data_IF_248433897829
#
_entry.id   IF_248433897829
#
_cell.length_a   1.000
_cell.length_b   1.000
_cell.length_c   1.000
_cell.angle_alpha   90.00
_cell.angle_beta   90.00
_cell.angle_gamma   90.00
#
_symmetry.space_group_name_H-M   'P 1'
#
loop_
_entity.id
_entity.type
_entity.pdbx_description
1 polymer ?
#
# COMPACT_ATOMS: atom_id res chain seq x y z
N UNK A 1 -22.98 13.29 -11.20
CA UNK A 1 -22.23 11.77 -10.29
C UNK A 1 -21.53 11.14 -11.00
N UNK A 2 -22.01 10.59 -11.95
CA UNK A 2 -20.98 9.56 -12.79
C UNK A 2 -19.89 10.12 -13.02
N UNK A 3 -20.44 10.89 -14.56
CA UNK A 3 -18.94 11.33 -14.90
C UNK A 3 -17.91 11.91 -14.15
N UNK A 4 -18.50 12.33 -12.75
CA UNK A 4 -17.82 13.00 -11.88
C UNK A 4 -16.60 12.54 -11.07
N UNK A 5 -17.51 11.09 -11.08
CA UNK A 5 -16.57 9.65 -10.54
C UNK A 5 -15.79 9.16 -11.71
N UNK A 6 -16.19 9.30 -12.44
CA UNK A 6 -14.76 8.33 -13.70
C UNK A 6 -14.36 9.85 -14.18
N UNK A 7 -13.97 11.03 -13.92
CA UNK A 7 -13.11 11.42 -14.37
C UNK A 7 -12.45 12.22 -12.96
N UNK A 8 -12.60 12.17 -11.55
CA UNK A 8 -11.86 12.29 -10.85
C UNK A 8 -12.39 10.94 -9.50
N UNK A 9 -11.54 9.88 -10.20
CA UNK A 9 -12.05 8.59 -9.55
C UNK A 9 -11.40 8.57 -7.66
N UNK A 10 -12.89 8.20 -6.82
CA UNK A 10 -12.01 8.62 -5.68
C UNK A 10 -10.88 7.51 -5.22
N UNK A 11 -10.33 7.47 -4.18
CA UNK A 11 -8.95 6.54 -4.00
C UNK A 11 -8.77 6.77 -2.40
N UNK A 12 -8.97 5.81 -1.71
CA UNK A 12 -7.90 5.22 -0.60
C UNK A 12 -6.75 5.26 -0.17
N UNK A 13 -6.05 5.36 1.01
CA UNK A 13 -4.76 5.27 1.32
C UNK A 13 -4.49 4.05 1.98
N UNK A 14 -3.90 3.04 1.73
CA UNK A 14 -4.11 2.25 2.83
C UNK A 14 -3.09 2.28 3.60
N UNK A 15 -2.78 1.88 5.52
CA UNK A 15 -1.91 2.43 6.06
C UNK A 15 -0.50 1.50 6.01
N UNK A 16 0.20 1.95 6.42
CA UNK A 16 1.26 1.41 6.69
C UNK A 16 2.95 1.96 4.90
N UNK A 17 1.97 1.35 4.10
CA UNK A 17 3.03 1.74 2.96
C UNK A 17 1.90 2.71 2.31
N UNK A 18 0.95 3.71 2.71
CA UNK A 18 0.67 4.85 1.85
C UNK A 18 0.19 4.14 0.28
N UNK A 19 -0.50 3.27 0.35
CA UNK A 19 -0.56 2.94 -1.29
C UNK A 19 -1.90 3.73 -1.60
N UNK A 20 -1.96 4.31 -2.16
CA UNK A 20 -3.45 4.75 -2.87
C UNK A 20 -4.09 3.97 -3.72
N UNK A 21 -5.17 3.22 -3.80
CA UNK A 21 -6.20 2.14 -4.13
C UNK A 21 -7.14 2.88 -4.38
N UNK A 22 -8.11 2.46 -5.65
CA UNK A 22 -9.44 3.00 -5.94
C UNK A 22 -10.48 2.83 -4.92
N UNK A 23 -11.33 3.64 -4.51
CA UNK A 23 -11.66 3.34 -3.06
C UNK A 23 -12.87 2.01 -3.13
N UNK A 24 -12.97 1.40 -1.65
CA UNK A 24 -13.61 0.57 -1.84
C UNK A 24 -15.03 0.51 -1.37
N UNK A 25 -15.71 -0.44 -1.09
CA UNK A 25 -16.80 -0.70 -1.01
C UNK A 25 -17.48 0.33 0.45
N UNK A 26 -16.61 0.54 1.36
CA UNK A 26 -16.61 1.35 2.84
C UNK A 26 -16.40 2.83 2.74
N UNK A 27 -15.20 3.15 1.75
CA UNK A 27 -15.02 4.35 1.18
C UNK A 27 -16.12 4.62 0.72
N UNK A 28 -16.24 4.52 -0.47
CA UNK A 28 -17.86 4.84 -0.92
C UNK A 28 -19.19 5.26 -0.48
N UNK A 29 -19.23 4.02 1.06
CA UNK A 29 -20.27 4.26 1.72
C UNK A 29 -20.33 5.68 2.88
N UNK A 30 -19.33 6.23 2.88
CA UNK A 30 -18.81 7.18 3.60
C UNK A 30 -18.68 8.48 2.76
N UNK A 31 -18.65 8.38 1.13
CA UNK A 31 -18.27 9.32 0.38
C UNK A 31 -19.51 10.31 -0.27
N UNK A 32 -19.72 11.18 -0.78
CA UNK A 32 -21.14 11.50 -1.69
C UNK A 32 -21.30 10.70 -2.61
N UNK A 33 -20.50 9.63 -2.98
CA UNK A 33 -21.02 9.21 -4.40
C UNK A 33 -21.48 7.46 -3.84
N UNK A 34 -22.08 7.62 -2.36
CA UNK A 34 -22.90 6.01 -1.84
C UNK A 34 -23.66 5.62 -2.71
N UNK A 35 -24.55 6.86 -3.75
CA UNK A 35 -26.17 7.03 -4.30
C UNK A 35 -25.63 6.01 -5.35
N UNK A 36 -24.42 5.83 -5.87
CA UNK A 36 -23.69 4.57 -6.81
C UNK A 36 -24.09 3.04 -6.57
N UNK A 37 -23.54 3.14 -4.94
CA UNK A 37 -23.96 2.04 -4.54
C UNK A 37 -25.30 1.28 -4.97
N UNK A 38 -26.40 2.13 -5.75
CA UNK A 38 -27.96 1.34 -5.77
C UNK A 38 -27.75 0.53 -6.84
N UNK A 39 -26.58 0.81 -7.80
CA UNK A 39 -26.22 0.34 -9.51
C UNK A 39 -25.39 -1.31 -9.14
N UNK A 40 -26.20 -2.19 -9.02
CA UNK A 40 -26.17 -3.29 -8.61
C UNK A 40 -24.45 -4.23 -9.28
N UNK A 41 -24.50 -3.77 -11.24
CA UNK A 41 -23.40 -3.95 -11.70
C UNK A 41 -22.33 -3.14 -11.30
N UNK A 42 -21.88 -1.94 -10.68
CA UNK A 42 -21.34 -1.32 -10.29
C UNK A 42 -20.74 -1.81 -8.46
N UNK A 43 -21.63 -2.15 -7.98
CA UNK A 43 -21.41 -2.53 -6.36
C UNK A 43 -20.72 -3.74 -6.66
N UNK A 44 -20.91 -5.26 -7.31
CA UNK A 44 -20.61 -6.08 -7.69
C UNK A 44 -18.84 -6.07 -8.60
N UNK A 45 -18.82 -4.87 -9.09
CA UNK A 45 -17.65 -4.62 -9.42
C UNK A 45 -16.38 -4.02 -8.16
N UNK A 46 -17.36 -3.43 -7.12
CA UNK A 46 -16.48 -2.79 -6.14
C UNK A 46 -16.25 -3.88 -5.29
N UNK A 47 -17.07 -5.23 -4.94
CA UNK A 47 -16.53 -6.56 -4.42
C UNK A 47 -15.26 -7.10 -4.40
N UNK A 48 -14.86 -7.11 -6.30
CA UNK A 48 -13.73 -7.16 -6.27
C UNK A 48 -12.79 -6.21 -6.42
N UNK A 49 -12.65 -4.51 -5.82
CA UNK A 49 -12.12 -4.14 -5.06
C UNK A 49 -11.08 -4.55 -3.68
N UNK A 50 -12.54 -4.49 -3.12
CA UNK A 50 -12.76 -5.09 -1.74
C UNK A 50 -12.05 -6.14 -1.06
N UNK A 51 -11.81 -7.35 -2.46
CA UNK A 51 -11.48 -8.79 -1.97
C UNK A 51 -9.80 -8.71 -3.13
N UNK A 52 -9.66 -7.39 -3.55
CA UNK A 52 -7.66 -7.43 -3.74
C UNK A 52 -7.34 -6.29 -2.32
N UNK A 53 -8.18 -5.32 -2.14
CA UNK A 53 -7.48 -4.56 -0.95
C UNK A 53 -7.56 -5.56 0.08
N UNK A 54 -7.85 -6.34 0.60
CA UNK A 54 -7.83 -7.38 1.37
C UNK A 54 -6.26 -8.41 1.01
N UNK A 55 -6.19 -8.98 -0.12
CA UNK A 55 -4.73 -9.40 -0.64
C UNK A 55 -3.89 -8.78 0.05
N UNK A 56 -4.16 -7.49 -0.69
CA UNK A 56 -3.12 -6.40 -0.45
C UNK A 56 -2.73 -6.08 1.08
N UNK A 57 -3.85 -5.84 1.76
CA UNK A 57 -3.48 -6.15 3.13
C UNK A 57 -2.98 -7.05 3.87
N UNK A 58 -3.18 -8.23 3.50
CA UNK A 58 -2.53 -9.70 3.51
C UNK A 58 -0.53 -9.47 3.37
N UNK A 59 -0.80 -9.10 1.96
CA UNK A 59 1.10 -9.12 1.51
C UNK A 59 1.67 -7.96 2.69
N UNK A 60 1.28 -7.10 2.92
CA UNK A 60 1.37 -5.84 3.70
C UNK A 60 1.67 -6.43 4.80
N UNK A 61 1.13 -7.53 5.48
CA UNK A 61 1.57 -7.90 6.60
C UNK A 61 2.43 -9.08 6.66
N UNK A 62 2.44 -10.12 6.01
CA UNK A 62 3.79 -10.82 5.45
C UNK A 62 5.14 -10.01 5.46
N UNK A 63 5.09 -8.81 4.55
CA UNK A 63 6.23 -8.39 4.62
C UNK A 63 6.57 -7.45 6.08
N UNK A 64 5.98 -7.33 6.71
CA UNK A 64 5.83 -7.08 8.41
C UNK A 64 6.66 -8.27 8.92
N UNK A 65 6.02 -9.02 8.72
CA UNK A 65 6.48 -10.02 9.65
C UNK A 65 8.36 -10.45 9.31
N UNK A 66 8.40 -10.72 7.98
CA UNK A 66 9.39 -11.14 7.64
C UNK A 66 10.59 -10.41 7.72
N UNK A 67 10.18 -8.83 7.88
CA UNK A 67 10.95 -7.84 7.89
C UNK A 67 10.91 -7.98 10.03
N UNK A 68 10.52 -8.30 10.27
CA UNK A 68 9.98 -8.26 11.66
C UNK A 68 11.37 -9.62 12.43
N UNK A 69 10.86 -10.74 11.72
CA UNK A 69 11.99 -11.89 11.90
C UNK A 69 13.35 -11.74 11.63
N UNK A 70 13.60 -10.80 10.34
CA UNK A 70 15.12 -10.27 9.99
C UNK A 70 16.04 -9.54 11.35
N UNK A 71 14.72 -8.69 11.83
CA UNK A 71 15.31 -7.90 12.79
C UNK A 71 14.73 -8.10 14.32
N UNK A 72 14.55 -9.50 14.86
CA UNK A 72 14.06 -10.03 16.11
C UNK A 72 14.75 -9.61 17.08
N UNK A 73 16.31 -9.02 17.08
CA UNK A 73 16.97 -9.30 18.21
C UNK A 73 17.29 -7.43 18.58
N UNK A 74 16.44 -6.63 17.75
CA UNK A 74 16.89 -5.18 18.10
C UNK A 74 15.75 -4.42 18.42
N UNK A 75 16.11 -4.15 19.47
CA UNK A 75 14.93 -3.29 20.29
C UNK A 75 14.47 -1.59 19.71
N UNK A 76 13.32 -1.05 19.85
CA UNK A 76 12.90 0.36 19.78
C UNK A 76 12.91 0.29 17.84
N UNK A 77 12.76 -0.44 17.38
CA UNK A 77 12.70 -0.03 16.06
C UNK A 77 10.82 0.46 15.73
N UNK A 78 10.37 1.19 14.77
CA UNK A 78 9.48 1.36 14.45
C UNK A 78 9.20 0.26 12.92
N UNK A 79 8.48 -0.83 13.20
CA UNK A 79 8.37 -2.18 11.82
C UNK A 79 7.63 -1.21 10.68
N UNK A 80 6.33 -0.64 11.22
CA UNK A 80 5.70 -0.30 9.64
C UNK A 80 7.00 0.93 9.25
N UNK A 81 7.48 1.67 10.01
CA UNK A 81 7.98 2.85 9.24
C UNK A 81 9.32 2.07 8.33
N UNK A 82 10.18 0.95 8.92
CA UNK A 82 10.68 0.25 8.50
C UNK A 82 9.89 -0.21 7.08
N UNK A 83 9.14 -1.29 7.13
CA UNK A 83 8.36 -1.30 5.82
C UNK A 83 8.32 -0.76 5.05
N UNK A 84 7.36 0.34 5.36
CA UNK A 84 7.68 1.50 4.55
C UNK A 84 8.90 2.25 3.49
N UNK A 85 9.92 2.10 4.53
CA UNK A 85 10.94 2.47 3.92
C UNK A 85 11.54 1.78 2.75
N UNK A 86 11.18 0.04 3.27
CA UNK A 86 11.70 -1.46 2.35
C UNK A 86 11.05 -0.96 1.20
N UNK A 87 9.92 -1.00 1.02
CA UNK A 87 8.91 -0.67 0.43
C UNK A 87 9.35 0.18 -0.81
N UNK A 88 9.02 1.39 -0.41
CA UNK A 88 9.72 2.52 -1.24
C UNK A 88 10.93 2.13 -2.05
N UNK A 89 12.39 2.23 -0.82
CA UNK A 89 13.52 1.83 -1.70
C UNK A 89 13.47 0.86 -3.13
N UNK A 90 13.28 0.02 -2.57
CA UNK A 90 12.46 -1.38 -4.04
C UNK A 90 11.86 -1.17 -4.85
N UNK A 91 11.22 -0.51 -5.00
CA UNK A 91 9.71 0.12 -6.01
C UNK A 91 10.50 1.48 -6.42
N UNK A 92 11.00 2.53 -5.86
CA UNK A 92 10.86 4.05 -6.49
C UNK A 92 12.56 4.31 -5.90
N UNK A 93 13.34 3.28 -5.45
CA UNK A 93 14.62 3.62 -5.64
C UNK A 93 15.07 4.58 -4.11
N UNK A 94 15.95 5.53 -4.08
CA UNK A 94 16.10 6.40 -2.45
C UNK A 94 17.20 5.73 -1.30
N UNK A 95 17.35 6.26 -0.99
CA UNK A 95 18.06 5.63 0.43
C UNK A 95 17.42 5.84 1.72
N UNK A 96 18.13 5.88 3.09
CA UNK A 96 18.12 6.00 4.54
C UNK A 96 18.50 7.33 5.19
N UNK A 97 18.36 8.03 5.90
CA UNK A 97 19.43 8.95 6.83
C UNK A 97 19.95 8.30 7.97
N UNK A 98 21.13 8.40 7.89
CA UNK A 98 21.74 7.57 9.07
C UNK A 98 22.14 9.32 10.24
N UNK A 99 21.71 9.30 11.23
CA UNK A 99 22.32 10.47 11.72
C UNK A 99 23.17 9.44 13.04
N UNK A 100 23.45 10.46 14.31
CA UNK A 100 24.80 9.95 14.97
C UNK A 100 23.86 9.00 15.74
N UNK A 101 22.39 9.06 16.03
CA UNK A 101 21.51 8.20 17.07
C UNK A 101 20.15 7.63 16.32
N UNK A 102 20.15 7.98 15.43
CA UNK A 102 18.89 7.57 14.68
C UNK A 102 18.58 7.11 13.07
N UNK A 103 17.77 6.60 13.04
CA UNK A 103 17.64 6.21 11.35
C UNK A 103 16.33 6.35 10.86
N UNK A 104 16.26 7.50 10.05
CA UNK A 104 15.13 7.89 9.58
C UNK A 104 15.15 7.77 7.66
N UNK A 105 14.09 7.50 7.05
CA UNK A 105 13.92 7.67 5.72
C UNK A 105 12.51 8.65 5.45
N UNK A 106 12.72 9.58 4.68
CA UNK A 106 11.97 11.06 4.82
C UNK A 106 11.86 11.51 5.95
N UNK A 107 10.70 11.85 6.80
CA UNK A 107 10.28 12.42 7.89
C UNK A 107 10.21 10.97 9.04
N UNK A 108 9.85 9.87 8.57
CA UNK A 108 9.78 8.80 9.28
C UNK A 108 10.80 8.00 9.88
N UNK A 109 10.68 8.33 11.49
CA UNK A 109 11.62 7.97 12.01
C UNK A 109 11.46 6.40 12.37
N UNK A 110 12.72 5.48 11.65
CA UNK A 110 12.55 4.56 11.80
C UNK A 110 13.33 3.36 13.27
N UNK A 111 14.74 4.21 13.75
CA UNK A 111 15.44 3.76 14.62
C UNK A 111 15.68 4.76 16.02
N UNK A 112 15.79 4.74 16.73
CA UNK A 112 16.54 5.55 17.72
C UNK A 112 17.69 4.82 18.70
N UNK A 113 19.11 4.91 18.71
CA UNK A 113 20.17 4.01 19.71
C UNK A 113 21.28 4.53 19.00
N UNK A 114 22.29 4.08 20.13
CA UNK A 114 23.83 4.32 20.06
C UNK A 114 24.33 3.84 18.65
N UNK A 115 25.03 4.91 17.96
CA UNK A 115 26.18 4.31 16.78
C UNK A 115 26.01 2.62 16.39
N UNK A 116 26.54 1.93 17.69
CA UNK A 116 26.96 0.54 17.03
C UNK A 116 25.87 0.01 16.73
N UNK A 117 24.19 0.21 17.78
CA UNK A 117 23.45 -0.82 17.10
C UNK A 117 22.66 0.24 15.51
N UNK A 118 23.00 1.40 15.21
CA UNK A 118 22.34 2.29 14.12
C UNK A 118 23.42 1.27 13.35
N UNK A 119 24.63 1.46 13.32
CA UNK A 119 25.58 0.22 12.45
C UNK A 119 25.22 -1.51 12.09
N UNK A 120 24.57 -1.63 12.89
CA UNK A 120 24.28 -3.13 12.90
C UNK A 120 22.86 -3.36 12.45
N UNK A 121 21.85 -2.02 12.41
CA UNK A 121 20.73 -2.28 11.84
C UNK A 121 21.09 -1.71 10.36
N UNK A 122 21.82 -1.09 10.15
CA UNK A 122 22.10 -0.61 8.93
C UNK A 122 22.54 -1.89 7.86
N UNK A 123 23.36 -2.83 8.61
CA UNK A 123 23.79 -3.59 7.80
C UNK A 123 22.81 -4.30 7.80
N UNK A 124 21.89 -4.95 8.68
CA UNK A 124 20.38 -5.47 8.65
C UNK A 124 19.35 -5.05 7.42
N UNK A 125 19.69 -3.71 7.49
CA UNK A 125 18.67 -3.26 6.13
C UNK A 125 19.03 -3.58 5.14
N UNK A 126 20.54 -3.49 4.69
CA UNK A 126 20.86 -3.52 3.41
C UNK A 126 20.96 -5.56 3.41
N UNK A 127 20.93 -6.14 4.03
CA UNK A 127 20.60 -7.46 3.74
C UNK A 127 19.06 -7.58 3.27
N UNK A 128 18.45 -6.69 4.08
CA UNK A 128 16.91 -7.08 3.97
C UNK A 128 16.30 -6.27 2.06
N UNK A 129 17.19 -5.39 1.95
CA UNK A 129 16.86 -4.79 0.56
C UNK A 129 17.14 -5.34 -0.61
N UNK A 130 18.32 -6.46 -0.01
CA UNK A 130 18.44 -7.55 -1.45
C UNK A 130 18.16 -8.87 -0.97
N UNK A 131 17.46 -9.14 -0.42
CA UNK A 131 16.49 -10.08 -0.19
C UNK A 131 15.34 -10.74 -1.15
N UNK A 132 15.28 -11.96 -1.32
CA UNK A 132 14.54 -12.06 -3.09
C UNK A 132 13.06 -12.63 -2.33
N UNK A 133 12.83 -12.62 -1.32
CA UNK A 133 11.60 -12.77 -0.47
C UNK A 133 10.85 -11.50 -0.50
N UNK A 134 11.41 -10.68 0.22
CA UNK A 134 10.56 -9.21 0.38
C UNK A 134 10.67 -8.16 -0.79
N UNK A 135 11.58 -8.69 -1.94
CA UNK A 135 11.30 -8.12 -2.92
C UNK A 135 10.40 -8.40 -3.81
N UNK A 136 10.23 -9.82 -3.92
CA UNK A 136 9.17 -10.69 -4.31
C UNK A 136 7.44 -10.15 -3.09
N UNK A 137 7.63 -9.98 -2.38
CA UNK A 137 6.63 -9.43 -1.58
C UNK A 137 5.90 -7.62 -2.13
N UNK A 138 7.13 -7.28 -2.18
CA UNK A 138 7.06 -5.83 -2.54
C UNK A 138 6.73 -5.85 -4.39
N UNK A 139 7.13 -6.68 -5.26
CA UNK A 139 6.85 -6.98 -6.37
C UNK A 139 5.02 -7.23 -6.53
N UNK A 140 4.61 -8.22 -5.64
CA UNK A 140 3.39 -8.66 -5.62
C UNK A 140 2.36 -7.34 -5.32
N UNK A 141 2.73 -6.76 -3.72
CA UNK A 141 1.88 -5.84 -3.80
C UNK A 141 1.90 -4.73 -4.88
N UNK A 142 2.95 -3.92 -5.73
CA UNK A 142 3.02 -3.31 -6.25
C UNK A 142 1.83 -3.56 -7.50
N UNK A 143 2.05 -5.08 -8.36
CA UNK A 143 0.91 -5.60 -8.82
C UNK A 143 -0.27 -5.73 -8.55
N UNK A 144 -0.31 -5.81 -7.37
CA UNK A 144 -2.13 -5.58 -6.92
C UNK A 144 -2.40 -4.50 -6.64
N UNK A 145 -1.98 -3.55 -6.96
CA UNK A 145 -2.53 -2.12 -6.84
C UNK A 145 -2.31 -1.63 -8.20
N UNK A 146 -1.41 -1.84 -9.17
CA UNK A 146 -1.76 -1.90 -10.15
C UNK A 146 -2.84 -2.30 -10.88
N UNK A 147 -2.91 -3.54 -10.75
CA UNK A 147 -4.15 -4.45 -10.94
C UNK A 147 -5.70 -3.88 -10.62
N UNK A 148 -5.65 -3.47 -9.40
CA UNK A 148 -6.67 -2.65 -8.93
C UNK A 148 -6.88 -1.38 -9.67
N UNK A 149 -6.31 -0.50 -10.03
CA UNK A 149 -6.27 0.67 -11.18
C UNK A 149 -6.67 0.22 -12.34
N UNK A 150 -6.21 -0.41 -12.98
CA UNK A 150 -6.89 -1.41 -14.10
C UNK A 150 -8.10 -1.68 -14.25
N UNK A 151 -8.30 -2.69 -13.11
CA UNK A 151 -9.88 -3.19 -12.41
C UNK A 151 -10.72 -1.76 -12.44
N UNK A 152 -10.18 -0.75 -12.06
CA UNK A 152 -11.02 0.19 -12.41
C UNK A 152 -11.37 1.14 -13.27
N UNK A 153 -10.34 1.21 -14.21
CA UNK A 153 -10.58 1.92 -15.55
C UNK A 153 -11.13 0.89 -16.47
N UNK A 154 -10.74 -0.39 -16.61
CA UNK A 154 -11.99 -1.07 -17.83
C UNK A 154 -13.28 -1.49 -17.31
N UNK A 155 -13.51 -1.65 -15.86
CA UNK A 155 -14.17 -2.84 -15.08
C UNK A 155 -15.58 -1.83 -13.88
N UNK A 156 -14.86 -0.56 -13.63
CA UNK A 156 -15.63 -0.01 -12.97
C UNK A 156 -16.24 1.11 -14.20
N UNK A 157 -15.40 1.96 -14.74
CA UNK A 157 -15.36 2.13 -15.84
C UNK A 157 -16.66 2.09 -16.50
N UNK A 158 -16.66 0.91 -18.08
CA UNK A 158 -17.65 0.48 -18.11
C UNK A 158 -18.92 0.32 -17.78
N UNK A 159 -19.29 -0.80 -16.25
CA UNK A 159 -20.18 -0.90 -15.44
C UNK A 159 -21.14 0.22 -15.49
N UNK A 160 -20.65 1.73 -15.35
CA UNK A 160 -21.03 3.08 -14.73
C UNK A 160 -21.50 3.34 -16.31
N UNK A 161 -21.05 3.49 -17.58
CA UNK A 161 -20.97 4.21 -18.57
C UNK A 161 -22.63 3.13 -18.98
N UNK A 162 -22.43 1.50 -18.95
CA UNK A 162 -23.43 1.02 -19.11
C UNK A 162 -24.66 1.54 -18.47
N UNK A 163 -24.65 1.59 -17.29
CA UNK A 163 -25.56 2.12 -16.49
C UNK A 163 -26.44 3.58 -16.75
N UNK A 164 -25.34 4.58 -17.51
CA UNK A 164 -25.82 5.95 -17.95
C UNK A 164 -26.92 5.76 -19.30
N UNK A 165 -26.32 4.85 -20.01
CA UNK A 165 -26.86 4.50 -21.91
C UNK A 165 -28.12 4.07 -21.94
N UNK A 166 -28.45 3.27 -20.35
CA UNK A 166 -29.51 2.45 -20.09
C UNK A 166 -31.12 3.35 -19.08
N UNK A 167 -30.31 4.30 -19.01
CA UNK A 167 -31.44 5.45 -17.87
C UNK A 167 -31.84 6.39 -18.77
#
# INVERSE_FOLDING_TARGET
MINEYLNYAPYETLPILELRIPCSTECITKSKYKELLQIESFKSQLEVVDSLKDLINYKISNLLEEISVKIKNLENINIGNLAYSIYKIIEFGGDYQIGYDTIKYEDKLIFTGNFNEIMNLNKKIEKILSDQNVKSICDEIKYLVESLWEHFDKNIRRSLNESQSRA
#
